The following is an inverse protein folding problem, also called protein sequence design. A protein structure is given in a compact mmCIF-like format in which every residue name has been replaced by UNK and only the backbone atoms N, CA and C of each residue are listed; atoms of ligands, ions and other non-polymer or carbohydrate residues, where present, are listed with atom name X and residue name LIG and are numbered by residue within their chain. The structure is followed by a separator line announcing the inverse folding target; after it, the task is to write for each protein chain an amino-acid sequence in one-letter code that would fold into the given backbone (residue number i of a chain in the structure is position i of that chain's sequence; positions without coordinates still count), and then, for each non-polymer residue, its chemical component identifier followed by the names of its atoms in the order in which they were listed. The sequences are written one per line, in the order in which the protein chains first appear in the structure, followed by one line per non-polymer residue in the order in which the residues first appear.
data_IF_952825617691
#
_entry.id   IF_952825617691
#
_cell.length_a   1.000
_cell.length_b   1.000
_cell.length_c   1.000
_cell.angle_alpha   90.00
_cell.angle_beta   90.00
_cell.angle_gamma   90.00
#
_symmetry.space_group_name_H-M   'P 1'
#
loop_
_entity.id
_entity.type
_entity.pdbx_description
1 polymer ?
#
# COMPACT_ATOMS: atom_id res chain seq x y z
N UNK A 1 -13.50 10.82 -6.43
CA UNK A 1 -14.27 9.52 -6.55
C UNK A 1 -15.84 9.95 -6.69
N UNK A 2 -16.47 10.31 -5.73
CA UNK A 2 -18.06 10.55 -5.42
C UNK A 2 -18.51 12.07 -5.80
N UNK A 3 -17.68 13.06 -6.06
CA UNK A 3 -17.61 14.35 -6.96
C UNK A 3 -17.50 14.22 -8.53
N UNK A 4 -16.49 13.38 -8.75
CA UNK A 4 -15.79 13.53 -9.96
C UNK A 4 -15.88 12.50 -10.48
N UNK A 5 -15.82 11.13 -10.18
CA UNK A 5 -16.45 9.50 -10.76
C UNK A 5 -15.24 8.87 -11.05
N UNK A 6 -13.77 9.93 -11.05
CA UNK A 6 -12.97 8.94 -11.54
C UNK A 6 -12.27 8.42 -10.20
N UNK A 7 -11.74 7.07 -10.71
CA UNK A 7 -11.07 6.32 -9.89
C UNK A 7 -9.51 7.24 -8.91
N UNK A 8 -9.76 6.50 -7.63
CA UNK A 8 -8.65 6.70 -6.80
C UNK A 8 -7.74 5.66 -6.29
N UNK A 9 -6.56 6.07 -5.87
CA UNK A 9 -5.64 5.01 -5.31
C UNK A 9 -4.59 5.97 -4.22
N UNK A 10 -4.58 4.82 -3.09
CA UNK A 10 -3.73 5.91 -2.18
C UNK A 10 -3.19 4.47 -1.39
N UNK A 11 -1.90 4.82 -0.46
CA UNK A 11 -1.56 4.09 0.89
C UNK A 11 -1.95 4.48 1.88
N UNK A 12 -1.88 4.07 2.73
CA UNK A 12 -2.50 4.66 4.29
C UNK A 12 -1.65 3.61 5.11
N UNK A 13 -0.73 4.33 5.91
CA UNK A 13 -0.66 3.67 7.18
C UNK A 13 -1.66 3.91 8.29
N UNK A 14 -2.33 2.71 8.56
CA UNK A 14 -2.85 2.42 10.25
C UNK A 14 -2.14 2.50 11.45
N UNK A 15 -1.95 3.44 12.56
CA UNK A 15 -1.06 2.26 13.50
C UNK A 15 -2.32 0.99 14.67
N UNK A 16 -1.53 0.58 14.64
CA UNK A 16 -1.84 -0.89 15.49
C UNK A 16 -0.58 -1.49 16.30
N UNK A 17 -1.26 -2.41 17.08
CA UNK A 17 -0.97 -2.45 18.55
C UNK A 17 0.66 -3.25 18.17
N UNK A 18 0.79 -3.61 16.82
CA UNK A 18 2.07 -4.01 16.25
C UNK A 18 2.78 -3.60 15.52
N UNK A 19 2.73 -2.27 15.69
CA UNK A 19 3.38 -0.98 14.55
C UNK A 19 2.54 0.00 13.50
N UNK A 20 2.50 -0.35 12.60
CA UNK A 20 1.62 0.25 11.31
C UNK A 20 1.40 -0.52 10.52
N UNK A 21 0.21 -0.72 10.29
CA UNK A 21 -0.71 -1.74 9.39
C UNK A 21 -0.99 -0.60 7.90
N UNK A 22 -0.05 -1.41 6.59
CA UNK A 22 -0.07 -0.41 5.59
C UNK A 22 -1.68 -1.14 5.13
N UNK A 23 -1.79 -0.61 4.37
CA UNK A 23 -3.50 -0.71 2.92
C UNK A 23 -2.71 -0.28 1.92
N UNK A 24 -3.26 -0.98 0.59
CA UNK A 24 -3.57 0.17 -0.86
C UNK A 24 -5.18 -0.33 -0.58
N UNK A 25 -5.41 0.90 -1.33
CA UNK A 25 -6.94 1.40 -0.94
C UNK A 25 -7.09 1.51 -2.35
N UNK A 26 -7.91 1.09 -3.34
CA UNK A 26 -8.48 1.67 -4.35
C UNK A 26 -10.09 1.96 -4.30
N UNK A 27 -10.51 3.06 -4.83
CA UNK A 27 -11.84 3.44 -4.77
C UNK A 27 -12.45 3.74 -5.73
N UNK A 28 -13.33 3.31 -6.79
CA UNK A 28 -13.70 3.12 -7.52
C UNK A 28 -15.40 3.60 -8.03
N UNK A 29 -16.25 4.51 -8.46
CA UNK A 29 -17.37 5.03 -9.08
C UNK A 29 -18.35 4.07 -9.29
N UNK A 30 -19.31 3.53 -8.52
CA UNK A 30 -20.34 2.49 -9.02
C UNK A 30 -20.85 3.51 -10.26
N UNK A 31 -21.08 3.01 -11.11
CA UNK A 31 -21.83 3.87 -12.07
C UNK A 31 -23.27 2.86 -12.52
N UNK A 32 -24.33 3.88 -12.82
CA UNK A 32 -25.54 3.18 -12.86
C UNK A 32 -25.61 3.09 -14.39
N UNK A 33 -26.54 2.41 -15.53
CA UNK A 33 -26.28 1.98 -16.64
C UNK A 33 -26.71 3.82 -17.29
N UNK A 34 -27.14 4.64 -16.79
CA UNK A 34 -27.13 5.63 -17.31
C UNK A 34 -26.14 7.03 -16.85
N UNK A 35 -24.91 6.21 -16.08
CA UNK A 35 -23.50 6.88 -16.16
C UNK A 35 -23.44 7.55 -14.52
N UNK A 36 -24.50 8.08 -14.56
CA UNK A 36 -24.64 8.57 -12.65
C UNK A 36 -23.54 7.79 -11.89
N UNK A 37 -22.84 8.75 -10.56
CA UNK A 37 -22.53 8.16 -9.37
C UNK A 37 -23.71 7.43 -8.76
N UNK A 38 -24.06 6.03 -8.23
CA UNK A 38 -24.76 5.63 -8.12
C UNK A 38 -24.27 5.67 -6.39
N UNK A 39 -22.84 4.96 -6.18
CA UNK A 39 -21.99 4.36 -5.52
C UNK A 39 -20.88 4.36 -5.02
N UNK A 40 -19.74 3.84 -4.38
CA UNK A 40 -18.38 3.90 -4.30
C UNK A 40 -18.30 2.25 -3.94
N UNK A 41 -17.07 1.53 -4.85
CA UNK A 41 -16.80 0.17 -4.22
C UNK A 41 -15.63 1.02 -4.17
N UNK A 42 -15.26 0.22 -2.75
CA UNK A 42 -13.88 0.00 -2.42
C UNK A 42 -13.13 -1.26 -2.36
N UNK A 43 -12.13 -1.47 -2.70
CA UNK A 43 -10.89 -2.87 -2.18
C UNK A 43 -10.18 -2.34 -1.87
N UNK A 44 -9.97 -3.19 -0.47
CA UNK A 44 -8.35 -2.96 0.71
C UNK A 44 -7.74 -4.18 0.76
N UNK A 45 -6.57 -3.26 0.17
CA UNK A 45 -5.33 -4.91 0.60
C UNK A 45 -4.29 -4.28 1.63
N UNK A 46 -4.29 -5.12 2.44
CA UNK A 46 -3.06 -5.18 3.37
C UNK A 46 -1.84 -5.32 2.86
N UNK A 47 -0.89 -4.78 3.09
CA UNK A 47 0.71 -4.69 2.19
C UNK A 47 1.68 -5.00 3.40
N UNK A 48 1.14 -5.02 4.50
CA UNK A 48 2.39 -5.21 6.04
C UNK A 48 3.67 -6.04 6.01
N UNK A 49 2.73 -7.34 5.94
CA UNK A 49 3.95 -8.48 5.96
C UNK A 49 5.03 -8.05 4.52
N UNK A 50 4.51 -7.34 3.15
CA UNK A 50 5.19 -7.40 2.24
C UNK A 50 5.89 -6.32 2.61
N UNK A 51 5.77 -5.12 3.03
CA UNK A 51 7.01 -4.34 3.38
C UNK A 51 7.58 -4.56 4.42
N UNK A 52 7.15 -5.53 5.73
CA UNK A 52 8.39 -5.72 6.61
C UNK A 52 9.27 -6.47 6.04
N UNK A 53 8.76 -7.88 5.26
CA UNK A 53 9.98 -8.20 4.18
C UNK A 53 10.64 -7.77 3.34
N UNK A 54 10.20 -6.62 3.00
CA UNK A 54 11.26 -5.72 1.59
C UNK A 54 12.14 -5.19 2.74
N UNK A 55 11.95 -4.47 3.68
CA UNK A 55 12.97 -3.74 4.50
C UNK A 55 13.63 -5.12 5.05
N UNK A 56 13.47 -6.01 5.85
CA UNK A 56 14.83 -6.92 5.98
C UNK A 56 15.39 -6.97 5.35
N UNK A 57 15.34 -7.35 4.03
CA UNK A 57 15.65 -7.96 2.83
C UNK A 57 16.71 -6.35 2.59
N UNK A 58 16.25 -4.91 2.73
CA UNK A 58 17.22 -4.17 2.32
C UNK A 58 18.23 -3.90 3.73
N UNK A 59 18.12 -4.17 4.84
CA UNK A 59 18.55 -3.84 5.88
C UNK A 59 19.61 -5.01 5.43
N UNK A 60 19.95 -6.30 5.47
CA UNK A 60 20.57 -7.21 5.26
C UNK A 60 21.48 -7.58 4.17
N UNK A 61 20.58 -6.86 2.76
CA UNK A 61 22.21 -6.68 1.80
C UNK A 61 22.92 -5.12 2.40
N UNK A 62 22.88 -4.05 2.73
CA UNK A 62 23.09 -3.30 3.52
C UNK A 62 24.11 -4.06 3.89
N UNK A 63 24.14 -4.80 5.47
CA UNK A 63 25.01 -5.24 6.12
C UNK A 63 25.82 -6.36 5.77
N UNK A 64 25.87 -7.43 4.45
CA UNK A 64 26.45 -7.65 3.98
C UNK A 64 27.35 -7.13 2.93
N UNK A 65 27.15 -5.97 2.50
CA UNK A 65 27.94 -4.88 1.75
C UNK A 65 28.47 -4.40 2.20
N UNK A 66 28.25 -4.17 3.32
CA UNK A 66 29.29 -3.10 4.43
C UNK A 66 30.20 -4.16 4.78
N UNK A 67 30.16 -5.23 5.58
CA UNK A 67 30.64 -6.70 5.72
C UNK A 67 31.68 -6.73 4.76
N UNK A 68 31.41 -7.32 3.45
CA UNK A 68 32.14 -7.08 1.97
C UNK A 68 33.34 -6.31 1.93
N UNK A 69 32.71 -4.98 1.59
CA UNK A 69 33.97 -3.81 1.67
C UNK A 69 34.95 -4.06 2.56
N UNK A 70 34.73 -4.40 4.39
CA UNK A 70 35.61 -4.41 5.53
C UNK A 70 36.91 -5.45 5.41
N UNK A 71 36.33 -6.43 4.24
CA UNK A 71 37.12 -7.90 4.25
C UNK A 71 38.05 -7.65 2.85
N UNK A 72 38.12 -6.42 2.37
CA UNK A 72 38.95 -6.04 1.33
C UNK A 72 40.13 -4.55 1.59
#
# INVERSE_FOLDING_TARGET
VVETGDADRLEVGIPDTDGVRWFHIWIDADRGDSGEVQGVVTTMVETTEQKRREQTLKTLLREVSHRSKNLL
#
